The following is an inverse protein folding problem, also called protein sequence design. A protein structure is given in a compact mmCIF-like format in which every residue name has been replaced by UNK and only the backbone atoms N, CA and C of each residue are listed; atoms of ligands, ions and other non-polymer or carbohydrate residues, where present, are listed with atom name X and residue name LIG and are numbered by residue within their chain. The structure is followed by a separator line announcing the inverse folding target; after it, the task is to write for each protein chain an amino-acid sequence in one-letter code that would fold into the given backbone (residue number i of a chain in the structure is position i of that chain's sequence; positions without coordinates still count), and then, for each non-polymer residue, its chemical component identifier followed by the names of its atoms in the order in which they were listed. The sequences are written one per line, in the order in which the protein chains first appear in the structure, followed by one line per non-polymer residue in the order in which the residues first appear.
data_IF_654742399271
#
_entry.id   IF_654742399271
#
_cell.length_a   1.000
_cell.length_b   1.000
_cell.length_c   1.000
_cell.angle_alpha   90.00
_cell.angle_beta   90.00
_cell.angle_gamma   90.00
#
_symmetry.space_group_name_H-M   'P 1'
#
loop_
_entity.id
_entity.type
_entity.pdbx_description
1 polymer ?
#
# COMPACT_ATOMS: atom_id res chain seq x y z
N UNK A 1 10.40 -3.43 12.70
CA UNK A 1 8.89 -2.72 12.25
C UNK A 1 7.69 -3.18 11.11
N UNK A 2 6.81 -3.47 11.13
CA UNK A 2 5.56 -3.66 10.02
C UNK A 2 5.27 -2.14 9.84
N UNK A 3 4.51 -1.98 8.91
CA UNK A 3 3.80 -1.28 8.18
C UNK A 3 2.59 -1.85 7.53
N UNK A 4 1.24 -1.79 7.95
CA UNK A 4 0.70 -2.23 7.04
C UNK A 4 -0.46 -1.41 6.07
N UNK A 5 -0.66 -1.67 4.59
CA UNK A 5 -1.69 -0.55 4.32
C UNK A 5 -2.70 -1.39 3.92
N UNK A 6 -4.13 -0.55 3.93
CA UNK A 6 -5.42 -1.10 3.23
C UNK A 6 -5.44 -0.16 2.20
N UNK A 7 -5.27 -0.90 0.86
CA UNK A 7 -5.93 0.55 0.14
C UNK A 7 -7.57 0.20 -0.19
N UNK A 8 -8.49 1.26 0.59
CA UNK A 8 -9.73 1.25 0.15
C UNK A 8 -10.10 1.93 -1.00
N UNK A 9 -10.84 1.25 -1.89
CA UNK A 9 -11.56 1.98 -3.06
C UNK A 9 -13.16 1.71 -2.92
N UNK A 10 -14.24 2.72 -3.41
CA UNK A 10 -15.24 1.77 -3.27
C UNK A 10 -15.44 1.17 -5.03
N UNK A 11 -17.16 0.75 -4.37
CA UNK A 11 -17.55 -0.66 -5.48
C UNK A 11 -17.69 0.27 -6.73
N UNK A 12 -17.89 1.66 -6.59
CA UNK A 12 -18.17 2.39 -7.85
C UNK A 12 -17.03 2.53 -8.84
N UNK A 13 -16.23 2.92 -7.79
CA UNK A 13 -14.64 3.10 -8.59
C UNK A 13 -14.24 1.52 -8.57
N UNK A 14 -14.45 0.59 -8.44
CA UNK A 14 -13.93 -0.76 -9.20
C UNK A 14 -14.44 -0.97 -10.05
N UNK A 15 -15.66 -0.81 -10.38
CA UNK A 15 -16.49 -1.18 -11.45
C UNK A 15 -15.80 -0.05 -12.87
N UNK A 16 -16.06 1.11 -12.37
CA UNK A 16 -15.50 1.84 -12.86
C UNK A 16 -14.29 1.62 -14.25
N UNK A 17 -13.20 1.12 -12.99
CA UNK A 17 -11.71 0.27 -13.39
C UNK A 17 -11.89 -1.14 -14.09
N UNK A 18 -13.21 -1.92 -14.37
CA UNK A 18 -13.24 -3.10 -14.53
C UNK A 18 -13.92 -2.34 -16.26
N UNK A 19 -14.58 -1.65 -16.07
CA UNK A 19 -15.65 -0.79 -17.23
C UNK A 19 -14.16 -0.72 -18.11
N UNK A 20 -13.18 0.23 -17.96
CA UNK A 20 -12.10 0.96 -18.34
C UNK A 20 -11.23 -0.31 -18.89
N UNK A 21 -10.71 -1.19 -17.88
CA UNK A 21 -10.13 -2.60 -18.92
C UNK A 21 -11.18 -3.68 -19.68
N UNK A 22 -12.26 -3.47 -19.69
CA UNK A 22 -13.06 -4.11 -20.77
C UNK A 22 -12.76 -3.44 -22.28
N UNK A 23 -13.19 -1.65 -22.01
CA UNK A 23 -12.80 -1.16 -23.68
C UNK A 23 -11.65 -0.93 -23.88
N UNK A 24 -10.26 -0.98 -22.85
CA UNK A 24 -9.27 -1.07 -23.73
C UNK A 24 -8.56 -2.29 -23.83
N UNK A 25 -8.18 -2.62 -25.38
CA UNK A 25 -7.99 -3.90 -25.60
C UNK A 25 -6.63 -4.37 -24.97
N UNK A 26 -5.53 -3.20 -24.43
CA UNK A 26 -4.61 -3.35 -23.84
C UNK A 26 -4.54 -3.93 -22.68
N UNK A 27 -5.75 -3.65 -21.46
CA UNK A 27 -6.01 -4.00 -20.64
C UNK A 27 -6.70 -5.14 -20.68
N UNK A 28 -7.36 -6.09 -21.15
CA UNK A 28 -8.02 -6.82 -21.25
C UNK A 28 -7.67 -8.32 -20.45
N UNK A 29 -6.47 -8.13 -20.50
CA UNK A 29 -5.49 -9.75 -20.20
C UNK A 29 -5.54 -9.50 -18.89
N UNK A 30 -5.60 -8.62 -17.82
CA UNK A 30 -6.03 -7.88 -16.44
C UNK A 30 -6.89 -8.75 -15.94
N UNK A 31 -8.51 -9.02 -16.86
CA UNK A 31 -9.70 -9.43 -16.32
C UNK A 31 -9.45 -10.84 -16.32
N UNK A 32 -10.38 -11.49 -15.08
CA UNK A 32 -10.42 -12.87 -14.78
C UNK A 32 -12.12 -12.92 -14.30
N UNK A 33 -12.92 -13.90 -14.79
CA UNK A 33 -14.18 -14.31 -14.29
C UNK A 33 -14.04 -14.37 -13.54
N UNK A 34 -13.38 -14.71 -11.99
CA UNK A 34 -13.28 -14.55 -10.51
C UNK A 34 -13.24 -12.67 -9.99
N UNK A 35 -13.10 -11.89 -10.82
CA UNK A 35 -13.03 -11.01 -10.38
C UNK A 35 -14.92 -10.36 -10.94
N UNK A 36 -15.94 -10.88 -11.28
CA UNK A 36 -17.23 -10.51 -10.93
C UNK A 36 -17.73 -11.52 -10.68
N UNK A 37 -17.00 -12.35 -10.31
CA UNK A 37 -17.94 -13.20 -9.05
C UNK A 37 -17.34 -12.35 -7.73
N UNK A 38 -16.12 -12.56 -7.52
CA UNK A 38 -15.86 -12.06 -6.03
C UNK A 38 -16.97 -10.61 -6.14
N UNK A 39 -16.63 -9.74 -6.63
CA UNK A 39 -17.61 -8.60 -6.44
C UNK A 39 -18.62 -8.92 -6.11
N UNK A 40 -19.61 -9.63 -6.31
CA UNK A 40 -21.03 -10.06 -5.95
C UNK A 40 -21.05 -10.19 -4.45
N UNK A 41 -19.62 -10.39 -3.47
CA UNK A 41 -19.74 -10.52 -2.30
C UNK A 41 -19.06 -9.32 -1.63
N UNK A 42 -19.59 -8.17 -2.10
CA UNK A 42 -18.27 -7.05 -1.32
C UNK A 42 -18.78 -6.87 -0.33
N UNK A 43 -19.92 -6.88 0.23
CA UNK A 43 -20.23 -6.76 1.75
C UNK A 43 -19.71 -7.54 2.71
N UNK A 44 -19.64 -8.55 2.25
CA UNK A 44 -18.59 -10.12 2.95
C UNK A 44 -17.55 -9.44 3.06
N UNK A 45 -16.70 -8.99 1.91
CA UNK A 45 -15.17 -8.29 2.18
C UNK A 45 -14.68 -7.52 3.22
N UNK A 46 -15.84 -6.40 3.20
CA UNK A 46 -16.16 -4.79 4.00
C UNK A 46 -16.06 -5.33 5.25
N UNK A 47 -16.53 -6.58 5.84
CA UNK A 47 -16.64 -7.34 6.78
C UNK A 47 -15.41 -7.60 7.49
N UNK A 48 -15.04 -8.35 6.90
CA UNK A 48 -13.85 -9.09 7.00
C UNK A 48 -12.68 -8.22 7.41
N UNK A 49 -12.64 -7.11 6.24
CA UNK A 49 -11.52 -6.49 6.37
C UNK A 49 -11.99 -5.31 7.45
N UNK A 50 -13.24 -4.60 8.07
CA UNK A 50 -13.18 -4.70 9.03
C UNK A 50 -12.54 -4.92 10.78
N UNK A 51 -13.10 -6.49 10.15
CA UNK A 51 -12.47 -7.39 11.46
C UNK A 51 -11.16 -7.14 11.49
N UNK A 52 -10.50 -7.33 10.61
CA UNK A 52 -8.86 -7.43 10.44
C UNK A 52 -8.60 -6.12 10.91
N UNK A 53 -8.89 -4.78 10.54
CA UNK A 53 -8.87 -3.70 10.74
C UNK A 53 -8.75 -3.63 12.15
N UNK A 54 -9.88 -3.96 12.49
CA UNK A 54 -10.34 -3.79 14.23
C UNK A 54 -9.35 -4.77 15.24
N UNK A 55 -9.02 -6.10 14.94
CA UNK A 55 -8.01 -6.63 16.16
C UNK A 55 -6.77 -6.81 15.74
N UNK A 56 -6.37 -6.36 14.06
CA UNK A 56 -4.76 -6.93 13.75
C UNK A 56 -3.99 -5.42 13.94
N UNK A 57 -4.56 -4.26 14.06
CA UNK A 57 -3.83 -3.08 14.54
C UNK A 57 -3.04 -3.03 15.75
N UNK A 58 -2.06 -2.67 15.76
CA UNK A 58 -0.98 -2.69 16.77
C UNK A 58 -0.15 -1.13 16.80
N UNK A 59 0.32 -0.82 18.53
CA UNK A 59 1.36 0.12 18.02
C UNK A 59 2.84 -0.39 16.92
N UNK A 60 3.23 -1.51 17.04
CA UNK A 60 4.42 -2.69 16.43
C UNK A 60 4.07 -2.73 14.84
N UNK A 61 2.70 -2.67 14.71
CA UNK A 61 2.41 -3.13 13.36
C UNK A 61 1.14 -2.68 12.85
N UNK A 62 0.73 -1.24 12.76
CA UNK A 62 -0.41 -0.81 12.60
C UNK A 62 -0.60 -0.99 11.26
N UNK A 63 -2.15 -0.78 10.95
CA UNK A 63 -2.64 -0.81 9.74
C UNK A 63 -2.97 0.70 9.13
N UNK A 64 -3.37 1.42 7.99
CA UNK A 64 -3.24 2.70 7.78
C UNK A 64 -4.23 2.25 6.49
N UNK A 65 -5.54 3.04 6.61
CA UNK A 65 -6.67 3.01 5.95
C UNK A 65 -6.66 3.74 4.81
N UNK A 66 -5.97 3.77 3.63
CA UNK A 66 -5.85 4.50 2.59
C UNK A 66 -7.13 4.65 1.62
N UNK A 67 -7.79 5.94 1.84
CA UNK A 67 -8.77 6.00 0.35
C UNK A 67 -7.91 5.90 -0.93
N UNK A 68 -8.49 5.55 -1.92
CA UNK A 68 -7.65 4.87 -2.97
C UNK A 68 -8.48 4.99 -4.81
N UNK A 69 -9.65 5.88 -4.31
CA UNK A 69 -10.12 6.10 -5.97
C UNK A 69 -9.34 6.38 -6.54
N UNK A 70 -8.46 7.86 -5.89
CA UNK A 70 -7.64 8.68 -6.80
C UNK A 70 -6.15 8.33 -6.66
N UNK A 71 -5.67 7.69 -7.00
CA UNK A 71 -4.13 7.26 -7.01
C UNK A 71 -3.12 8.57 -7.07
N UNK A 72 -3.37 9.61 -7.40
CA UNK A 72 -2.52 10.28 -6.50
C UNK A 72 -2.53 10.55 -5.30
N UNK A 73 -3.66 10.66 -4.66
CA UNK A 73 -4.15 11.05 -3.43
C UNK A 73 -3.48 9.47 -2.61
N UNK A 74 -3.67 8.57 -2.83
CA UNK A 74 -3.39 7.21 -2.34
C UNK A 74 -1.22 7.10 -2.58
N UNK A 75 -1.09 7.38 -3.73
CA UNK A 75 0.58 7.78 -3.73
C UNK A 75 0.77 8.50 -2.60
N UNK A 76 0.33 9.72 -2.61
CA UNK A 76 0.47 10.99 -1.61
C UNK A 76 0.74 10.50 0.08
N UNK A 77 -0.52 9.78 0.30
CA UNK A 77 -0.98 9.20 1.46
C UNK A 77 0.65 8.29 1.92
N UNK A 78 0.34 7.12 1.10
CA UNK A 78 1.63 5.82 1.38
C UNK A 78 3.16 6.59 1.89
N UNK A 79 3.57 7.48 0.72
CA UNK A 79 4.72 7.89 0.50
C UNK A 79 4.69 8.73 1.99
N UNK A 80 3.67 9.70 2.41
CA UNK A 80 4.10 10.41 3.45
C UNK A 80 4.30 9.52 4.69
N UNK A 81 3.28 8.81 5.11
CA UNK A 81 3.58 7.76 6.10
C UNK A 81 4.83 7.11 5.92
N UNK A 82 5.38 6.58 4.86
CA UNK A 82 6.62 5.77 4.58
C UNK A 82 7.36 6.47 5.03
N UNK A 83 7.87 8.13 4.62
CA UNK A 83 8.57 8.76 5.04
C UNK A 83 8.71 9.47 6.21
N UNK A 84 7.84 9.40 6.83
CA UNK A 84 7.22 9.90 8.71
C UNK A 84 7.76 8.38 9.64
N UNK A 85 7.79 7.33 8.98
CA UNK A 85 8.23 6.13 10.03
C UNK A 85 9.64 6.20 9.46
N UNK A 86 10.04 6.61 8.28
CA UNK A 86 11.53 6.15 8.51
C UNK A 86 12.48 6.97 9.26
N UNK A 87 11.59 8.36 9.16
CA UNK A 87 12.32 9.39 9.46
C UNK A 87 12.82 9.07 11.45
N UNK A 88 11.28 8.41 11.79
CA UNK A 88 11.33 8.51 12.90
C UNK A 88 11.90 7.06 13.59
N UNK A 89 12.51 6.04 12.62
CA UNK A 89 13.67 5.69 12.82
C UNK A 89 15.03 6.19 13.28
N UNK A 90 15.40 7.50 13.20
CA UNK A 90 16.39 8.47 13.31
C UNK A 90 17.94 7.25 12.84
N UNK A 91 17.51 7.05 11.64
CA UNK A 91 18.83 6.38 11.22
C UNK A 91 19.76 7.13 10.60
N UNK A 92 21.11 6.37 10.65
CA UNK A 92 22.13 7.21 10.66
C UNK A 92 23.05 6.12 9.57
N UNK A 93 24.17 7.02 8.89
CA UNK A 93 25.34 6.21 8.37
C UNK A 93 26.11 5.38 9.41
N UNK A 94 26.38 4.33 9.37
CA UNK A 94 27.70 3.86 10.00
C UNK A 94 28.67 4.56 10.29
N UNK A 95 29.68 3.76 11.47
CA UNK A 95 30.93 4.33 11.49
C UNK A 95 31.77 3.58 10.09
N UNK A 96 32.66 4.39 9.51
CA UNK A 96 33.60 3.79 8.92
C UNK A 96 34.26 2.06 9.62
N UNK A 97 34.44 0.82 8.95
CA UNK A 97 35.15 0.06 9.51
C UNK A 97 36.75 0.09 9.84
N UNK A 98 37.45 1.35 9.12
CA UNK A 98 38.74 2.01 8.97
C UNK A 98 38.85 2.63 9.52
N UNK A 99 40.25 3.28 9.92
CA UNK A 99 40.41 4.74 10.16
C UNK A 99 40.46 5.64 8.78
N UNK A 100 39.66 6.12 8.54
CA UNK A 100 39.47 7.01 7.30
C UNK A 100 40.54 8.45 7.38
N UNK A 101 41.47 8.70 8.90
CA UNK A 101 42.14 9.61 8.53
C UNK A 101 43.72 8.90 7.91
N UNK A 102 43.96 7.85 8.01
CA UNK A 102 45.33 7.06 7.92
C UNK A 102 45.57 6.51 6.56
N UNK A 103 44.22 6.84 5.53
CA UNK A 103 43.78 6.47 4.26
C UNK A 103 44.23 7.18 3.25
N UNK A 104 45.76 6.81 2.55
CA UNK A 104 45.98 7.16 1.07
C UNK A 104 45.45 6.59 -0.34
N UNK A 105 45.30 7.75 -0.97
CA UNK A 105 45.12 6.98 -2.56
C UNK A 105 46.20 7.25 -3.55
N UNK A 106 46.85 6.09 -3.85
CA UNK A 106 47.99 6.21 -5.08
C UNK A 106 47.63 6.21 -5.94
#
# INVERSE_FOLDING_TARGET
MVVKFFLHISKREQRERFEDRIKDADKQWKLSSGDFSERTRWGGYVKAYEDALSHCSTEHAPWYVIPADKKWFRNLAVCRILVDTLEGLRMKFPKPSVDVSQLELQ
#
